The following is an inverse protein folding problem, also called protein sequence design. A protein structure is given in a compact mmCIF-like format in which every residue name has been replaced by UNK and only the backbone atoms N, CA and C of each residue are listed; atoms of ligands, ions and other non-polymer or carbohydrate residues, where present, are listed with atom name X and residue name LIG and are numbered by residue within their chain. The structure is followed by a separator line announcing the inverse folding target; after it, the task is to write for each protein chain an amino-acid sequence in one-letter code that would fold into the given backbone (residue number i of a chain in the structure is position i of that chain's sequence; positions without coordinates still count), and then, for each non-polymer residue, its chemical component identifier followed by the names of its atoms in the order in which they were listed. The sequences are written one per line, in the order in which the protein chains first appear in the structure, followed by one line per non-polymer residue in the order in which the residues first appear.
data_IF_630455681314
#
_entry.id   IF_630455681314
#
_cell.length_a   1.000
_cell.length_b   1.000
_cell.length_c   1.000
_cell.angle_alpha   90.00
_cell.angle_beta   90.00
_cell.angle_gamma   90.00
#
_symmetry.space_group_name_H-M   'P 1'
#
loop_
_entity.id
_entity.type
_entity.pdbx_description
1 polymer ?
#
# COMPACT_ATOMS: atom_id res chain seq x y z
N UNK A 1 -3.60 -0.86 -25.73
CA UNK A 1 -1.94 -0.58 -25.91
C UNK A 1 -1.23 -1.53 -25.26
N UNK A 2 -1.34 -1.38 -23.92
CA UNK A 2 -0.83 -1.91 -23.04
C UNK A 2 -0.39 -3.46 -22.68
N UNK A 3 -1.70 -4.29 -23.06
CA UNK A 3 -2.01 -5.61 -23.13
C UNK A 3 -1.52 -5.90 -24.41
N UNK A 4 -1.09 -5.66 -25.34
CA UNK A 4 -0.46 -6.19 -26.86
C UNK A 4 1.07 -5.81 -26.06
N UNK A 5 1.45 -4.58 -25.36
CA UNK A 5 2.95 -4.78 -25.02
C UNK A 5 3.22 -5.82 -23.85
N UNK A 6 2.38 -6.02 -22.87
CA UNK A 6 2.90 -7.07 -22.51
C UNK A 6 2.88 -8.58 -23.03
N UNK A 7 2.24 -9.22 -23.91
CA UNK A 7 1.97 -9.98 -24.71
C UNK A 7 3.51 -9.90 -25.45
N UNK A 8 3.68 -9.06 -26.22
CA UNK A 8 4.79 -9.10 -26.91
C UNK A 8 6.14 -8.83 -26.30
N UNK A 9 6.07 -8.25 -25.30
CA UNK A 9 7.97 -8.74 -24.56
C UNK A 9 7.96 -9.58 -23.56
N UNK A 10 6.73 -9.72 -23.35
CA UNK A 10 6.68 -11.42 -22.18
C UNK A 10 5.60 -12.34 -22.53
N UNK A 11 6.18 -13.06 -23.41
CA UNK A 11 5.10 -14.26 -24.26
C UNK A 11 5.48 -15.15 -23.12
N UNK A 12 6.26 -15.47 -22.10
CA UNK A 12 6.25 -16.33 -21.90
C UNK A 12 6.16 -16.63 -20.08
N UNK A 13 5.15 -15.62 -19.82
CA UNK A 13 4.59 -15.42 -18.82
C UNK A 13 3.48 -16.23 -17.76
N UNK A 14 4.20 -17.42 -16.85
CA UNK A 14 3.11 -17.90 -16.52
C UNK A 14 2.04 -17.15 -15.47
N UNK A 15 1.00 -17.59 -15.71
CA UNK A 15 -0.36 -16.99 -14.85
C UNK A 15 -0.79 -17.76 -13.80
N UNK A 16 -1.47 -17.50 -12.63
CA UNK A 16 -2.32 -18.43 -11.55
C UNK A 16 -3.76 -18.38 -12.61
N UNK A 17 -3.94 -18.01 -13.31
CA UNK A 17 -5.41 -18.65 -14.08
C UNK A 17 -5.51 -17.93 -15.18
N UNK A 18 -6.52 -17.56 -16.40
CA UNK A 18 -6.56 -17.33 -17.58
C UNK A 18 -7.05 -15.84 -17.22
N UNK A 19 -6.23 -14.90 -17.94
CA UNK A 19 -6.34 -12.91 -17.54
C UNK A 19 -7.43 -12.50 -17.91
N UNK A 20 -8.04 -11.71 -17.28
CA UNK A 20 -9.28 -11.20 -17.69
C UNK A 20 -9.36 -10.05 -17.47
N UNK A 21 -8.32 -9.68 -16.95
CA UNK A 21 -8.27 -8.26 -16.36
C UNK A 21 -7.48 -7.33 -17.00
N UNK A 22 -7.13 -6.47 -17.17
CA UNK A 22 -5.96 -5.46 -16.63
C UNK A 22 -4.51 -6.36 -15.69
N UNK A 23 -5.56 -5.71 -14.70
CA UNK A 23 -4.72 -6.17 -13.26
C UNK A 23 -4.18 -7.86 -13.32
N UNK A 24 -4.99 -8.41 -13.89
CA UNK A 24 -4.45 -10.33 -13.87
C UNK A 24 -3.60 -10.40 -15.22
N UNK A 25 -3.34 -9.43 -15.81
CA UNK A 25 -2.34 -9.41 -17.20
C UNK A 25 -1.24 -8.90 -16.46
N UNK A 26 -1.02 -7.96 -15.56
CA UNK A 26 0.35 -7.60 -14.75
C UNK A 26 0.83 -8.39 -13.87
N UNK A 27 -0.73 -9.36 -12.91
CA UNK A 27 0.12 -10.13 -11.85
C UNK A 27 1.44 -10.89 -11.89
N UNK A 28 1.90 -11.52 -13.28
CA UNK A 28 3.27 -12.37 -12.84
C UNK A 28 4.00 -11.07 -12.88
N UNK A 29 4.26 -9.87 -13.03
CA UNK A 29 5.35 -8.90 -13.11
C UNK A 29 4.93 -8.02 -11.73
N UNK A 30 4.19 -8.13 -10.95
CA UNK A 30 4.15 -7.76 -10.02
C UNK A 30 5.19 -7.55 -8.99
N UNK A 31 5.75 -6.42 -8.14
CA UNK A 31 6.87 -7.06 -7.45
C UNK A 31 8.26 -6.79 -7.89
N UNK A 32 8.02 -5.96 -9.15
CA UNK A 32 9.81 -6.18 -9.64
C UNK A 32 9.26 -5.01 -10.91
N UNK A 33 10.12 -3.75 -10.55
CA UNK A 33 10.03 -2.52 -10.89
C UNK A 33 11.10 -3.02 -12.82
N UNK A 34 11.80 -3.63 -12.98
CA UNK A 34 12.84 -3.97 -14.11
C UNK A 34 12.07 -4.07 -15.03
N UNK A 35 11.02 -4.63 -15.54
CA UNK A 35 9.95 -4.20 -16.98
C UNK A 35 10.01 -2.59 -16.96
N UNK A 36 9.76 -1.71 -15.96
CA UNK A 36 9.12 -0.35 -16.33
C UNK A 36 11.06 0.46 -16.59
N UNK A 37 11.89 -0.02 -15.67
CA UNK A 37 13.33 0.50 -15.91
C UNK A 37 13.62 0.42 -16.76
N UNK A 38 13.46 -0.65 -17.67
CA UNK A 38 13.76 -1.16 -18.75
C UNK A 38 13.18 -0.69 -20.25
N UNK A 39 12.45 0.13 -19.86
CA UNK A 39 11.43 0.75 -21.17
C UNK A 39 10.79 -0.46 -22.21
N UNK A 40 10.37 -1.77 -21.16
CA UNK A 40 9.91 -2.53 -22.31
C UNK A 40 8.52 -2.28 -22.01
N UNK A 41 8.32 -2.15 -20.77
CA UNK A 41 6.41 -1.55 -20.37
C UNK A 41 6.72 -0.04 -20.24
N UNK A 42 5.64 0.55 -20.93
CA UNK A 42 5.27 2.24 -20.63
C UNK A 42 4.30 2.70 -19.46
N UNK A 43 3.28 1.59 -19.25
CA UNK A 43 2.48 1.81 -18.40
C UNK A 43 2.37 0.43 -17.04
N UNK A 44 2.23 1.48 -15.89
CA UNK A 44 2.02 0.66 -14.90
C UNK A 44 0.70 0.97 -14.79
N UNK A 45 0.06 -0.13 -14.29
CA UNK A 45 -1.57 -0.19 -13.67
C UNK A 45 -1.99 0.94 -12.49
N UNK A 46 -2.59 1.69 -12.64
CA UNK A 46 -2.71 2.46 -11.23
C UNK A 46 -3.72 1.49 -10.27
N UNK A 47 -2.77 1.86 -9.32
CA UNK A 47 -3.14 1.13 -8.03
C UNK A 47 -3.69 2.17 -6.72
N UNK A 48 -3.71 3.19 -7.07
CA UNK A 48 -4.18 4.07 -6.18
C UNK A 48 -5.26 3.83 -5.12
N UNK A 49 -6.59 3.21 -5.66
CA UNK A 49 -7.26 3.19 -5.30
C UNK A 49 -7.37 1.75 -3.80
N UNK A 50 -6.68 0.88 -3.53
CA UNK A 50 -6.15 0.07 -2.49
C UNK A 50 -6.23 0.54 -1.20
N UNK A 51 -6.04 1.96 -0.69
CA UNK A 51 -6.05 2.49 0.30
C UNK A 51 -7.19 2.24 1.03
N UNK A 52 -8.15 2.47 -0.25
CA UNK A 52 -9.96 2.39 0.42
C UNK A 52 -10.38 1.18 0.30
N UNK A 53 -10.00 0.03 0.71
CA UNK A 53 -9.89 -1.29 0.87
C UNK A 53 -9.02 -1.47 2.39
N UNK A 54 -9.43 -0.91 3.26
CA UNK A 54 -8.60 -1.27 4.46
C UNK A 54 -8.93 -2.34 4.76
N UNK A 55 -10.19 -2.56 4.62
CA UNK A 55 -11.02 -4.24 5.52
C UNK A 55 -9.59 -5.56 4.66
N UNK A 56 -9.35 -5.69 3.47
CA UNK A 56 -8.17 -5.99 2.92
C UNK A 56 -6.94 -5.72 2.94
N UNK A 57 -6.84 -4.43 2.78
CA UNK A 57 -5.47 -3.82 3.44
C UNK A 57 -4.56 -3.22 4.51
N UNK A 58 -4.41 -4.74 5.42
CA UNK A 58 -3.80 -4.17 7.17
C UNK A 58 -2.96 -3.56 6.75
N UNK A 59 -2.19 -3.43 5.79
CA UNK A 59 -0.89 -2.14 6.44
C UNK A 59 -0.64 -1.97 4.45
N UNK A 60 -0.46 -0.70 4.34
CA UNK A 60 -0.01 -0.03 3.28
C UNK A 60 1.09 0.53 3.39
N UNK A 61 1.90 0.42 2.35
CA UNK A 61 3.24 1.55 2.39
C UNK A 61 3.61 2.06 0.98
N UNK A 62 3.89 3.17 0.72
CA UNK A 62 3.78 4.32 0.06
C UNK A 62 5.14 4.93 0.26
N UNK A 63 5.98 4.76 -1.21
CA UNK A 63 7.23 5.84 -1.52
C UNK A 63 6.87 6.80 -2.01
N UNK A 64 6.32 8.06 -1.59
CA UNK A 64 6.29 8.89 -1.62
C UNK A 64 7.29 9.85 -2.53
N UNK A 65 7.40 9.94 -3.64
CA UNK A 65 8.80 10.75 -4.48
C UNK A 65 8.63 12.15 -4.42
N UNK A 66 7.17 12.86 -4.35
CA UNK A 66 7.25 14.37 -4.56
C UNK A 66 7.79 14.88 -3.17
N UNK A 67 7.49 14.68 -1.99
CA UNK A 67 8.26 14.98 -1.10
C UNK A 67 9.53 13.71 -0.39
N UNK A 68 9.58 12.96 -0.90
CA UNK A 68 10.93 12.21 -0.38
C UNK A 68 10.49 11.36 0.95
N UNK A 69 9.60 10.92 1.06
CA UNK A 69 8.91 9.99 1.92
C UNK A 69 8.71 8.79 1.85
N UNK A 70 8.99 7.94 2.72
CA UNK A 70 8.07 6.60 3.13
C UNK A 70 6.78 6.92 4.19
N UNK A 71 5.81 6.44 3.78
CA UNK A 71 4.87 6.32 4.68
C UNK A 71 4.07 5.36 4.98
N UNK A 72 3.27 4.88 6.26
CA UNK A 72 3.14 3.61 6.85
C UNK A 72 1.85 4.25 6.83
N UNK A 73 0.89 3.08 6.47
CA UNK A 73 -0.54 3.33 6.61
C UNK A 73 -1.45 2.05 7.31
N UNK A 74 -2.34 2.19 7.87
CA UNK A 74 -2.72 0.84 8.34
C UNK A 74 -4.04 0.80 8.54
N UNK A 75 -4.46 -0.52 7.69
CA UNK A 75 -6.11 -0.83 7.62
C UNK A 75 -6.95 -0.85 8.45
N UNK A 76 -8.22 -1.79 8.49
CA UNK A 76 -9.10 -2.22 9.59
C UNK A 76 -9.45 -0.95 10.12
N UNK A 77 -10.01 0.25 9.38
CA UNK A 77 -9.99 1.47 10.10
C UNK A 77 -11.89 1.21 10.01
N UNK A 78 -12.19 1.87 11.55
CA UNK A 78 -13.71 2.28 11.68
C UNK A 78 -14.27 2.98 12.35
N UNK A 79 -13.21 3.96 12.46
CA UNK A 79 -13.75 5.30 12.70
C UNK A 79 -13.22 6.36 11.34
N UNK A 80 -13.01 7.52 10.98
CA UNK A 80 -12.36 8.62 9.72
C UNK A 80 -11.54 9.29 10.42
N UNK A 81 -10.62 9.57 9.37
CA UNK A 81 -8.99 10.45 9.60
C UNK A 81 -9.66 11.63 9.18
N UNK A 82 -10.42 12.14 9.92
CA UNK A 82 -10.45 14.00 9.59
C UNK A 82 -9.60 14.49 9.39
N UNK A 83 -8.33 14.31 9.96
CA UNK A 83 -6.83 15.11 9.43
C UNK A 83 -6.34 14.35 8.62
N UNK A 84 -6.98 13.52 7.56
CA UNK A 84 -6.49 13.16 6.45
C UNK A 84 -7.04 13.81 4.91
N UNK A 85 -6.33 14.80 4.57
CA UNK A 85 -6.72 15.64 3.47
C UNK A 85 -6.69 15.27 2.09
N UNK A 86 -6.11 13.79 1.63
CA UNK A 86 -5.58 13.35 0.71
C UNK A 86 -6.64 12.31 0.44
N UNK A 87 -7.22 11.20 1.34
CA UNK A 87 -8.10 10.39 0.67
C UNK A 87 -9.45 10.66 1.37
N UNK A 88 -10.37 10.77 0.70
CA UNK A 88 -11.74 10.67 1.14
C UNK A 88 -12.57 9.85 2.16
N UNK A 89 -12.52 10.51 3.51
CA UNK A 89 -13.72 9.68 4.29
C UNK A 89 -14.48 9.42 4.29
N UNK A 90 -14.74 8.51 3.32
CA UNK A 90 -15.81 7.59 2.94
C UNK A 90 -15.88 6.44 3.24
N UNK A 91 -16.64 5.89 3.63
CA UNK A 91 -17.07 4.29 4.17
C UNK A 91 -17.01 3.46 2.43
N UNK A 92 -16.64 2.17 2.42
CA UNK A 92 -16.58 0.86 1.69
C UNK A 92 -18.13 0.59 2.05
N UNK A 93 -18.12 -0.58 1.00
CA UNK A 93 -19.53 -1.21 1.05
C UNK A 93 -19.59 -2.11 2.22
N UNK A 94 -18.49 -2.27 3.05
CA UNK A 94 -18.37 -3.04 4.57
C UNK A 94 -18.45 -2.39 5.27
N UNK A 95 -18.64 -1.00 5.25
CA UNK A 95 -18.81 -0.12 6.37
C UNK A 95 -17.22 0.23 7.23
N UNK A 96 -16.11 -0.02 6.45
CA UNK A 96 -14.42 0.73 6.56
C UNK A 96 -14.07 1.96 6.04
N UNK A 97 -13.96 2.62 6.98
CA UNK A 97 -12.67 4.02 5.94
C UNK A 97 -11.67 3.49 5.53
N UNK A 98 -10.97 4.31 4.15
CA UNK A 98 -9.93 3.98 4.34
C UNK A 98 -8.33 3.73 4.93
N UNK A 99 -7.40 3.66 5.00
CA UNK A 99 -6.40 3.21 5.73
C UNK A 99 -5.77 4.62 6.29
N UNK A 100 -5.44 4.38 7.69
CA UNK A 100 -5.24 6.03 8.01
C UNK A 100 -3.03 5.67 8.06
N UNK A 101 -2.46 7.02 8.25
CA UNK A 101 -1.49 7.42 7.78
C UNK A 101 -1.19 7.31 9.37
N UNK A 102 -0.06 6.70 9.86
CA UNK A 102 0.51 6.15 11.03
C UNK A 102 1.55 7.14 11.23
N UNK A 103 2.64 6.86 10.47
CA UNK A 103 4.03 7.89 9.85
C UNK A 103 4.46 7.67 8.86
N UNK A 104 5.22 9.06 8.66
CA UNK A 104 5.96 8.90 7.39
C UNK A 104 7.55 9.33 7.96
N UNK A 105 8.83 8.64 7.30
CA UNK A 105 9.81 8.50 7.50
C UNK A 105 10.56 9.37 6.07
N UNK A 106 12.11 10.08 6.34
CA UNK A 106 12.81 10.32 5.20
C UNK A 106 13.38 9.03 4.25
N UNK A 107 12.80 9.07 3.09
CA UNK A 107 13.21 7.84 2.34
C UNK A 107 15.06 7.86 1.86
N UNK A 108 15.49 8.51 2.63
CA UNK A 108 17.05 8.81 2.30
C UNK A 108 17.69 8.22 3.91
N UNK A 109 16.61 8.58 4.85
CA UNK A 109 16.83 7.93 6.11
C UNK A 109 16.03 7.45 6.76
N UNK A 110 15.95 5.79 6.52
CA UNK A 110 14.55 4.75 6.55
C UNK A 110 15.86 4.07 7.97
N UNK A 111 14.70 4.05 9.09
CA UNK A 111 14.88 3.43 10.06
C UNK A 111 15.42 2.09 10.02
N UNK A 112 15.69 1.33 11.10
CA UNK A 112 16.87 -0.29 10.53
C UNK A 112 15.36 -1.45 10.37
N UNK A 113 15.87 -2.50 9.87
CA UNK A 113 15.32 -3.33 9.68
C UNK A 113 14.46 -3.41 10.83
N UNK A 114 13.73 -3.67 10.88
CA UNK A 114 12.70 -4.27 12.11
C UNK A 114 12.09 -3.03 12.98
N UNK A 115 12.46 -1.88 12.81
CA UNK A 115 12.51 -0.91 14.28
C UNK A 115 10.67 -0.78 13.48
N UNK A 116 10.57 -0.66 12.46
CA UNK A 116 9.26 -0.15 11.94
C UNK A 116 7.64 -0.76 12.32
N UNK A 117 7.97 -1.46 12.99
CA UNK A 117 6.85 -2.29 13.42
C UNK A 117 6.71 -2.21 15.00
N UNK A 118 7.79 -2.23 15.21
CA UNK A 118 8.50 -2.51 16.98
C UNK A 118 7.88 -1.06 17.43
N UNK A 119 8.23 -0.21 17.16
CA UNK A 119 7.30 1.44 17.29
C UNK A 119 6.36 1.50 17.05
N UNK A 120 5.12 0.95 16.47
CA UNK A 120 3.93 0.25 16.32
C UNK A 120 3.30 -0.15 17.55
N UNK A 121 3.90 -1.56 17.96
CA UNK A 121 3.31 -2.17 18.68
C UNK A 121 3.78 -1.80 20.07
N UNK A 122 5.04 -0.97 20.57
CA UNK A 122 5.43 -0.65 21.68
C UNK A 122 4.81 0.84 22.25
N UNK A 123 4.40 1.80 21.36
CA UNK A 123 3.32 2.69 21.37
C UNK A 123 1.69 2.38 21.44
N UNK A 124 1.31 1.63 20.80
CA UNK A 124 0.15 0.87 21.11
C UNK A 124 0.08 0.21 22.03
N UNK A 125 0.75 -0.54 23.10
CA UNK A 125 0.70 -0.63 24.56
C UNK A 125 0.89 -0.07 25.30
N UNK A 126 1.69 1.19 24.97
CA UNK A 126 1.50 2.53 26.08
C UNK A 126 0.88 3.20 25.92
N UNK A 127 -0.73 3.29 24.88
CA UNK A 127 -1.41 3.61 24.90
C UNK A 127 -3.11 3.01 24.94
N UNK A 128 -2.74 1.59 24.72
CA UNK A 128 -3.97 0.72 25.38
C UNK A 128 -4.19 0.05 26.70
N UNK A 129 -3.08 0.68 27.16
CA UNK A 129 -3.19 0.53 28.65
C UNK A 129 -3.63 1.38 28.94
N UNK A 130 -5.00 1.04 29.93
CA UNK A 130 -6.31 1.83 30.34
C UNK A 130 -5.66 2.44 31.49
N UNK A 131 -5.77 3.69 32.24
CA UNK A 131 -5.32 4.26 33.29
C UNK A 131 -5.35 3.12 34.74
N UNK A 132 -6.12 2.34 34.44
CA UNK A 132 -6.36 1.56 35.43
C UNK A 132 -5.34 0.57 35.72
N UNK A 133 -4.56 -0.01 34.64
CA UNK A 133 -3.78 -1.19 35.00
C UNK A 133 -1.98 -0.47 35.49
N UNK A 134 -1.99 0.66 36.09
CA UNK A 134 -0.49 0.97 35.82
C UNK A 134 -0.36 0.86 37.96
N UNK A 135 0.74 -0.01 37.94
CA UNK A 135 1.12 -0.25 39.42
C UNK A 135 1.39 0.96 40.37
#
# INVERSE_FOLDING_TARGET
MAQTEVRRYFPDLEYRSDPKTFYDLHQPLQGSLKPYLDGRLMFMPDASDFINNSLHCEWAYIANLDDNKFEVWKGLQSEPDLDNERYPQETDRTGHYPCTMLRAYDLENLPEQGTYLSDYFFFRDLTSSRPEDRP
#
